data_IF_948448909816
#
_entry.id   IF_948448909816
#
_cell.length_a   1.000
_cell.length_b   1.000
_cell.length_c   1.000
_cell.angle_alpha   90.00
_cell.angle_beta   90.00
_cell.angle_gamma   90.00
#
_symmetry.space_group_name_H-M   'P 1'
#
loop_
_entity.id
_entity.type
_entity.pdbx_description
1 polymer ?
#
# COMPACT_ATOMS: atom_id res chain seq x y z
N UNK A 1 6.42 20.48 2.01
CA UNK A 1 6.02 19.30 2.55
C UNK A 1 7.42 18.37 2.86
N UNK A 2 7.45 17.55 1.92
CA UNK A 2 8.80 17.05 1.91
C UNK A 2 9.66 17.11 0.96
N UNK A 3 10.84 16.73 0.52
CA UNK A 3 11.72 17.23 -0.67
C UNK A 3 11.07 15.93 -1.25
N UNK A 4 11.86 16.11 -3.02
CA UNK A 4 11.73 15.34 -3.87
C UNK A 4 12.34 14.14 -3.59
N UNK A 5 13.35 13.99 -3.33
CA UNK A 5 14.05 12.85 -2.86
C UNK A 5 13.42 11.93 -1.84
N UNK A 6 13.13 12.80 -1.04
CA UNK A 6 12.56 12.12 0.51
C UNK A 6 10.78 11.05 -0.14
N UNK A 7 10.75 11.95 -0.77
CA UNK A 7 9.17 10.94 -1.58
C UNK A 7 9.52 10.26 -2.69
N UNK A 8 10.22 10.18 -3.43
CA UNK A 8 11.24 8.64 -4.28
C UNK A 8 11.27 7.66 -3.74
N UNK A 9 12.10 8.05 -2.22
CA UNK A 9 12.32 6.71 -1.52
C UNK A 9 11.39 6.08 -0.93
N UNK A 10 10.28 7.28 -0.35
CA UNK A 10 9.25 6.24 0.35
C UNK A 10 8.22 5.68 -0.80
N UNK A 11 8.48 6.16 -2.37
CA UNK A 11 7.57 5.22 -3.32
C UNK A 11 8.56 3.73 -3.30
N UNK A 12 9.56 4.36 -3.37
CA UNK A 12 10.46 3.42 -4.08
C UNK A 12 10.63 1.94 -2.93
N UNK A 13 10.65 1.98 -1.80
CA UNK A 13 10.35 1.29 -0.69
C UNK A 13 9.02 0.73 -0.56
N UNK A 14 7.75 1.32 -0.77
CA UNK A 14 6.42 1.11 -0.37
C UNK A 14 5.70 0.74 -1.97
N UNK A 15 6.97 0.42 -2.91
CA UNK A 15 6.47 -0.44 -3.95
C UNK A 15 7.01 -1.40 -4.34
N UNK A 16 7.92 -1.35 -3.26
CA UNK A 16 8.71 -3.11 -3.18
C UNK A 16 7.75 -4.23 -3.19
N UNK A 17 7.75 -5.28 -4.00
CA UNK A 17 7.25 -6.13 -3.95
C UNK A 17 8.00 -7.87 -3.51
N UNK A 18 8.98 -7.54 -3.67
CA UNK A 18 9.96 -8.58 -3.00
C UNK A 18 10.72 -8.05 -2.18
N UNK A 19 10.58 -6.98 -1.19
CA UNK A 19 10.76 -6.68 0.15
C UNK A 19 9.75 -7.11 1.23
N UNK A 20 8.17 -6.99 0.39
CA UNK A 20 7.27 -7.39 1.17
C UNK A 20 6.80 -8.31 0.86
N UNK A 21 7.33 -9.24 -0.08
CA UNK A 21 6.38 -11.12 0.20
C UNK A 21 7.06 -11.63 1.05
N UNK A 22 8.23 -11.79 1.98
CA UNK A 22 7.67 -12.37 3.24
C UNK A 22 6.85 -12.65 4.03
N UNK A 23 6.92 -11.34 4.26
CA UNK A 23 5.07 -11.03 4.88
C UNK A 23 3.88 -11.47 4.52
N UNK A 24 4.22 -11.37 3.36
CA UNK A 24 2.59 -11.37 2.63
C UNK A 24 2.22 -12.12 1.46
N UNK A 25 3.56 -12.51 0.85
CA UNK A 25 3.52 -13.39 0.23
C UNK A 25 3.69 -12.64 -1.16
N UNK A 26 4.43 -13.76 -2.80
CA UNK A 26 4.94 -12.70 -3.78
C UNK A 26 3.31 -12.28 -4.20
N UNK A 27 2.56 -13.14 -4.32
CA UNK A 27 0.75 -12.63 -5.10
C UNK A 27 0.14 -12.10 -4.17
N UNK A 28 0.21 -11.52 -3.14
CA UNK A 28 -0.91 -10.85 -1.94
C UNK A 28 -1.96 -9.98 -2.93
N UNK A 29 -2.70 -9.52 -1.74
CA UNK A 29 -4.00 -8.29 -2.10
C UNK A 29 -3.12 -7.25 -2.36
N UNK A 30 -1.97 -6.76 -2.01
CA UNK A 30 -1.19 -5.84 -2.50
C UNK A 30 -0.31 -5.86 -3.29
N UNK A 31 -0.48 -7.27 -3.94
CA UNK A 31 0.38 -7.46 -5.50
C UNK A 31 -0.79 -7.24 -7.39
N UNK A 32 0.08 -6.05 -7.95
CA UNK A 32 -0.54 -5.98 -9.17
C UNK A 32 0.21 -6.15 -10.29
N UNK A 33 0.18 -7.31 -10.58
CA UNK A 33 1.15 -7.31 -11.97
C UNK A 33 1.36 -6.80 -12.97
N UNK A 34 0.75 -6.13 -13.59
CA UNK A 34 1.08 -4.77 -14.30
C UNK A 34 0.95 -3.40 -13.93
N UNK A 35 0.71 -3.24 -12.76
CA UNK A 35 0.82 -2.11 -12.18
C UNK A 35 1.76 -1.84 -10.94
N UNK A 36 2.27 -0.78 -10.59
CA UNK A 36 3.86 -0.22 -9.51
C UNK A 36 2.91 0.32 -8.75
N UNK A 37 2.14 -0.38 -8.06
CA UNK A 37 1.14 0.21 -6.64
C UNK A 37 2.09 0.14 -5.17
N UNK A 38 2.40 1.00 -4.65
CA UNK A 38 2.85 1.33 -3.31
C UNK A 38 1.85 1.23 -2.25
N UNK A 39 2.37 0.17 -1.50
CA UNK A 39 0.63 -0.27 -0.09
C UNK A 39 1.40 -0.35 1.09
N UNK A 40 0.63 0.31 2.13
CA UNK A 40 1.17 0.31 3.44
C UNK A 40 -0.43 -0.48 3.61
N UNK A 41 -0.04 -1.28 4.86
CA UNK A 41 -1.11 -1.91 5.57
C UNK A 41 -0.86 -0.93 7.02
N UNK A 42 -2.11 -0.89 8.27
CA UNK A 42 -2.36 -0.62 9.21
C UNK A 42 -3.20 -1.42 10.38
N UNK A 43 -2.45 -1.79 11.42
CA UNK A 43 -3.29 -2.34 12.17
C UNK A 43 -3.41 -1.86 13.54
N UNK A 44 -4.67 -1.26 14.40
CA UNK A 44 -4.30 -0.40 15.88
C UNK A 44 -4.47 -2.01 16.69
N UNK A 45 -3.66 -1.52 17.67
CA UNK A 45 -3.74 -1.97 18.87
C UNK A 45 -4.96 -2.67 19.43
N UNK A 46 -5.40 -3.86 19.91
CA UNK A 46 -6.60 -4.57 20.68
C UNK A 46 -7.24 -4.95 18.95
N UNK A 47 -7.14 -5.01 17.64
CA UNK A 47 -7.70 -5.23 16.81
C UNK A 47 -8.53 -4.37 15.91
N UNK A 48 -8.83 -3.50 16.47
CA UNK A 48 -10.04 -2.28 16.53
C UNK A 48 -10.13 -1.92 14.93
N UNK A 49 -9.44 -1.40 14.45
CA UNK A 49 -9.00 -0.35 12.88
C UNK A 49 -8.05 -1.44 11.92
N UNK A 50 -8.72 -2.20 11.38
CA UNK A 50 -7.86 -2.59 9.91
C UNK A 50 -7.83 -0.73 8.60
N UNK A 51 -6.60 -0.99 8.64
CA UNK A 51 -6.26 0.31 7.49
C UNK A 51 -5.33 -0.73 6.26
N UNK A 52 -5.65 -0.60 4.84
CA UNK A 52 -4.80 -0.50 3.93
C UNK A 52 -4.80 1.03 2.89
N UNK A 53 -4.04 1.46 2.81
CA UNK A 53 -3.43 2.62 2.01
C UNK A 53 -2.58 2.09 0.87
N UNK A 54 -2.84 2.68 -0.42
CA UNK A 54 -1.85 2.38 -1.53
C UNK A 54 -2.05 3.36 -2.60
N UNK A 55 -1.45 3.71 -3.34
CA UNK A 55 -1.37 4.63 -4.32
C UNK A 55 -0.61 3.87 -5.75
N UNK A 56 -0.74 4.83 -6.35
CA UNK A 56 0.07 5.15 -8.09
C UNK A 56 0.48 6.65 -8.55
N UNK A 57 1.13 6.81 -9.08
CA UNK A 57 1.77 7.97 -9.67
C UNK A 57 0.03 8.98 -9.71
N UNK A 58 -0.89 8.32 -10.29
CA UNK A 58 -2.38 9.06 -10.78
C UNK A 58 -3.81 8.72 -9.80
N UNK A 59 -3.12 8.20 -8.57
CA UNK A 59 -4.09 7.85 -7.85
C UNK A 59 -3.14 7.44 -6.63
N UNK A 60 -4.81 8.18 -5.47
CA UNK A 60 -4.53 7.46 -4.13
C UNK A 60 -5.82 7.09 -3.80
N UNK A 61 -5.96 5.53 -3.13
CA UNK A 61 -6.78 4.76 -2.15
C UNK A 61 -6.92 4.36 -0.38
N UNK A 62 -7.38 4.89 0.09
CA UNK A 62 -7.47 4.62 1.02
C UNK A 62 -8.51 3.85 1.63
N UNK A 63 -8.11 2.48 2.78
CA UNK A 63 -9.37 1.66 3.14
C UNK A 63 -9.62 1.46 4.55
N UNK A 64 -10.75 1.94 5.34
CA UNK A 64 -10.97 1.47 6.73
C UNK A 64 -11.76 0.22 7.00
N UNK A 65 -11.57 -0.22 8.02
CA UNK A 65 -12.72 -1.34 8.03
C UNK A 65 -12.54 -1.55 9.64
N UNK A 66 -13.62 -1.37 10.54
CA UNK A 66 -13.93 -1.37 12.10
C UNK A 66 -15.20 -1.72 12.28
N UNK A 67 -15.66 -1.26 13.11
CA UNK A 67 -16.52 -1.28 14.19
C UNK A 67 -17.23 0.10 14.76
N UNK A 68 -18.42 0.45 14.03
CA UNK A 68 -18.68 2.16 14.66
C UNK A 68 -18.66 2.39 16.16
N UNK A 69 -18.92 1.70 16.74
CA UNK A 69 -18.62 1.63 18.00
C UNK A 69 -17.79 1.22 19.02
N UNK A 70 -16.57 0.91 18.33
CA UNK A 70 -14.78 1.17 18.72
C UNK A 70 -14.66 -0.29 19.32
N UNK A 71 -15.60 -1.22 19.13
CA UNK A 71 -15.62 -2.58 20.00
C UNK A 71 -14.26 -2.83 18.84
N UNK A 72 -13.48 -4.39 19.58
CA UNK A 72 -12.69 -4.95 18.26
C UNK A 72 -13.05 -5.61 17.40
N UNK A 73 -12.47 -5.60 16.03
CA UNK A 73 -12.85 -6.06 14.86
C UNK A 73 -12.57 -8.01 15.38
N UNK A 74 -12.68 -8.44 14.44
CA UNK A 74 -12.59 -10.26 14.52
C UNK A 74 -11.27 -10.79 14.34
N UNK A 75 -10.22 -9.93 15.42
CA UNK A 75 -8.70 -10.11 15.52
C UNK A 75 -7.82 -10.32 14.06
N UNK A 76 -8.21 -9.35 12.98
CA UNK A 76 -8.09 -9.64 11.74
C UNK A 76 -6.87 -8.37 11.63
N UNK A 77 -5.72 -9.10 11.17
CA UNK A 77 -5.34 -7.47 10.65
C UNK A 77 -5.55 -6.85 8.92
N UNK A 78 -4.79 -5.52 9.02
CA UNK A 78 -5.25 -4.79 7.69
C UNK A 78 -5.37 -4.79 6.70
N UNK A 79 -4.58 -6.54 6.27
CA UNK A 79 -4.45 -6.85 5.05
C UNK A 79 -5.54 -7.81 4.53
N UNK A 80 -6.01 -8.38 5.94
CA UNK A 80 -7.56 -9.11 6.13
C UNK A 80 -8.62 -8.86 5.38
N UNK A 81 -8.09 -7.62 6.51
CA UNK A 81 -10.19 -7.09 6.17
C UNK A 81 -10.31 -5.73 5.11
N UNK A 82 -9.31 -4.36 5.43
CA UNK A 82 -9.64 -3.98 4.32
C UNK A 82 -8.39 -3.81 3.30
N UNK A 83 -7.44 -5.33 3.41
CA UNK A 83 -6.64 -5.18 1.90
C UNK A 83 -7.89 -5.79 0.81
N UNK A 84 -8.52 -6.77 0.87
CA UNK A 84 -9.45 -6.94 -0.29
C UNK A 84 -10.62 -5.79 -0.80
N UNK A 85 -11.10 -5.66 -0.13
CA UNK A 85 -12.29 -4.21 -0.64
C UNK A 85 -10.90 -3.29 -1.42
N UNK A 86 -9.74 -3.25 -1.25
CA UNK A 86 -8.69 -2.13 -1.46
C UNK A 86 -8.80 -2.69 -2.43
N UNK A 87 -8.44 -3.77 -2.84
CA UNK A 87 -7.75 -4.71 -4.06
C UNK A 87 -9.03 -4.55 -4.98
N UNK A 88 -10.05 -5.10 -4.78
CA UNK A 88 -11.21 -4.85 -5.35
C UNK A 88 -11.43 -3.68 -6.24
N UNK A 89 -11.10 -2.52 -5.78
CA UNK A 89 -11.36 -1.15 -5.80
C UNK A 89 -10.24 -0.82 -7.08
N UNK A 90 -8.86 -1.04 -6.64
CA UNK A 90 -8.45 -0.72 -7.63
C UNK A 90 -7.90 -1.18 -9.13
N UNK A 91 -8.39 -2.84 -8.26
CA UNK A 91 -8.59 -3.85 -9.73
C UNK A 91 -9.38 -3.18 -10.94
N UNK A 92 -10.19 -2.50 -10.44
CA UNK A 92 -11.54 -2.03 -11.38
C UNK A 92 -11.37 -0.36 -12.20
N UNK A 93 -10.12 0.43 -11.15
CA UNK A 93 -10.18 1.38 -11.61
C UNK A 93 -8.86 1.67 -12.37
N UNK A 94 -7.77 0.90 -12.52
CA UNK A 94 -6.38 1.31 -12.50
C UNK A 94 -6.85 0.74 -14.00
N UNK A 95 -7.24 0.17 -14.87
CA UNK A 95 -7.16 0.00 -16.03
C UNK A 95 -8.18 1.32 -16.71
N UNK A 96 -8.71 2.21 -16.10
CA UNK A 96 -9.30 3.26 -17.01
C UNK A 96 -7.90 5.10 -16.26
N UNK A 97 -7.14 4.57 -15.84
CA UNK A 97 -6.32 5.21 -15.46
C UNK A 97 -4.61 5.23 -16.26
N UNK A 98 -3.97 6.49 -16.60
CA UNK A 98 -2.78 6.36 -17.08
C UNK A 98 -2.11 4.98 -16.19
N UNK A 99 -1.24 4.86 -17.15
CA UNK A 99 -0.49 3.65 -16.93
C UNK A 99 1.03 4.19 -16.45
N UNK A 100 1.76 4.47 -15.29
CA UNK A 100 2.17 5.50 -14.81
C UNK A 100 3.40 4.58 -14.16
N UNK A 101 4.62 4.85 -13.70
CA UNK A 101 5.15 3.93 -13.03
C UNK A 101 6.05 5.19 -11.93
N UNK A 102 6.64 4.88 -10.91
CA UNK A 102 7.02 5.89 -10.02
C UNK A 102 8.74 6.64 -10.65
N UNK A 103 9.04 7.61 -10.25
CA UNK A 103 10.31 7.76 -11.04
C UNK A 103 11.18 7.55 -9.79
N UNK A 104 12.67 6.80 -9.84
CA UNK A 104 13.14 6.01 -9.04
C UNK A 104 14.05 6.67 -7.90
N UNK A 105 14.44 7.01 -7.01
CA UNK A 105 15.10 7.90 -6.03
C UNK A 105 16.56 8.12 -6.95
N UNK A 106 17.39 9.11 -6.81
CA UNK A 106 19.03 8.54 -7.35
C UNK A 106 19.59 8.61 -6.32
N UNK A 107 20.47 7.56 -6.83
CA UNK A 107 21.51 6.77 -6.22
C UNK A 107 21.88 7.38 -4.65
N UNK A 108 22.67 6.58 -3.52
CA UNK A 108 22.84 7.19 -2.50
C UNK A 108 24.25 7.30 -3.06
N UNK A 109 24.77 8.48 -2.85
CA UNK A 109 26.16 8.48 -2.72
C UNK A 109 27.10 8.15 -1.74
N UNK A 110 27.61 6.82 -1.83
CA UNK A 110 28.60 5.77 -1.14
C UNK A 110 29.77 6.73 -0.12
N UNK A 111 29.58 7.93 -0.21
CA UNK A 111 30.94 8.98 -0.07
C UNK A 111 30.51 8.55 2.09
N UNK A 112 30.68 7.07 2.30
CA UNK A 112 30.65 7.15 4.19
C UNK A 112 32.03 6.21 3.96
#
# INVERSE_FOLDING_TARGET
VLEEEVARLINDILSDNETRTPMFGARSVLYFENYNVAAKTGTTDDFRDAWTIGYTPSIVVGVWAGNNDNSPSNKKPGVVLAGPIWRAFLSEVLPKLPKEDFIKPEPISSEF
#
